data_IF_570507268347
#
_entry.id   IF_570507268347
#
_cell.length_a   1.000
_cell.length_b   1.000
_cell.length_c   1.000
_cell.angle_alpha   90.00
_cell.angle_beta   90.00
_cell.angle_gamma   90.00
#
_symmetry.space_group_name_H-M   'P 1'
#
loop_
_entity.id
_entity.type
_entity.pdbx_description
1 polymer ?
#
# COMPACT_ATOMS: atom_id res chain seq x y z
N UNK A 1 9.72 9.88 9.83
CA UNK A 1 9.03 9.31 11.66
C UNK A 1 7.87 9.48 12.14
N UNK A 2 7.70 9.53 13.29
CA UNK A 2 6.28 9.32 13.43
C UNK A 2 5.05 10.12 12.83
N UNK A 3 5.55 11.62 12.76
CA UNK A 3 4.91 12.81 13.04
C UNK A 3 4.76 12.82 11.41
N UNK A 4 5.50 12.33 10.61
CA UNK A 4 5.40 12.23 9.07
C UNK A 4 4.49 11.01 8.94
N UNK A 5 4.98 9.86 9.36
CA UNK A 5 3.34 9.18 8.77
C UNK A 5 2.26 9.37 9.49
N UNK A 6 2.01 9.84 10.38
CA UNK A 6 0.67 10.39 10.72
C UNK A 6 -0.06 11.24 10.16
N UNK A 7 1.01 12.72 9.42
CA UNK A 7 0.65 13.49 8.87
C UNK A 7 0.42 13.08 6.93
N UNK A 8 1.29 12.29 6.72
CA UNK A 8 0.90 11.61 5.82
C UNK A 8 -0.19 10.53 4.83
N UNK A 9 -0.24 9.84 6.34
CA UNK A 9 -1.82 8.95 6.38
C UNK A 9 -3.21 9.16 6.68
N UNK A 10 -2.82 10.98 7.14
CA UNK A 10 -4.46 11.82 7.50
C UNK A 10 -4.48 12.84 6.30
N UNK A 11 -3.85 13.26 5.88
CA UNK A 11 -4.12 14.61 5.25
C UNK A 11 -4.19 14.18 3.72
N UNK A 12 -5.67 14.18 3.25
CA UNK A 12 -6.32 14.63 2.12
C UNK A 12 -5.32 15.09 1.23
N UNK A 13 -4.14 15.90 1.45
CA UNK A 13 -3.32 16.48 0.19
C UNK A 13 -2.25 15.74 0.00
N UNK A 14 -2.23 14.70 0.85
CA UNK A 14 -0.74 13.65 0.21
C UNK A 14 -1.47 12.89 -0.63
N UNK A 15 -0.92 12.69 -1.57
CA UNK A 15 -0.81 11.93 -2.92
C UNK A 15 -0.86 10.55 -2.69
N UNK A 16 0.18 9.31 -1.85
CA UNK A 16 -0.70 8.26 -1.67
C UNK A 16 -1.90 8.16 -0.48
N UNK A 17 -2.14 9.11 0.19
CA UNK A 17 -3.12 8.77 0.90
C UNK A 17 -4.40 9.24 -0.70
N UNK A 18 -4.55 9.91 -1.38
CA UNK A 18 -5.56 9.74 -2.81
C UNK A 18 -5.05 8.59 -3.36
N UNK A 19 -4.18 8.12 -3.67
CA UNK A 19 -4.47 6.73 -4.20
C UNK A 19 -4.98 5.63 -3.98
N UNK A 20 -4.65 5.43 -2.05
CA UNK A 20 -4.80 4.53 -1.44
C UNK A 20 -6.87 4.58 -1.36
N UNK A 21 -7.26 5.94 -1.56
CA UNK A 21 -8.49 6.32 -1.04
C UNK A 21 -9.19 6.03 -2.33
N UNK A 22 -8.55 6.26 -3.63
CA UNK A 22 -9.01 5.50 -4.94
C UNK A 22 -9.37 4.28 -4.94
N UNK A 23 -8.33 3.90 -4.77
CA UNK A 23 -8.26 2.66 -4.49
C UNK A 23 -9.25 1.78 -3.39
N UNK A 24 -9.62 2.15 -2.69
CA UNK A 24 -10.78 1.73 -2.07
C UNK A 24 -12.05 2.03 -2.13
N UNK A 25 -11.96 2.90 -3.25
CA UNK A 25 -13.38 3.16 -3.75
C UNK A 25 -13.76 2.31 -4.92
N UNK A 26 -12.73 1.32 -5.32
CA UNK A 26 -12.45 0.26 -6.22
C UNK A 26 -12.52 0.55 -7.62
N UNK A 27 -11.40 1.56 -7.90
CA UNK A 27 -10.39 2.14 -8.73
C UNK A 27 -9.25 1.28 -8.93
N UNK A 28 -8.79 0.50 -9.88
CA UNK A 28 -7.49 0.23 -10.20
C UNK A 28 -6.53 1.24 -10.30
N UNK A 29 -5.06 0.61 -10.06
CA UNK A 29 -3.66 1.57 -9.96
C UNK A 29 -3.51 2.23 -11.58
N UNK A 30 -4.07 1.51 -12.45
CA UNK A 30 -3.93 1.88 -14.51
C UNK A 30 -5.48 3.00 -14.28
N UNK A 31 -6.48 2.92 -13.67
CA UNK A 31 -7.53 3.90 -14.22
C UNK A 31 -6.59 5.21 -13.31
N UNK A 32 -6.22 5.01 -12.22
CA UNK A 32 -5.68 6.01 -11.45
C UNK A 32 -4.35 6.79 -12.13
N UNK A 33 -3.30 6.31 -12.84
CA UNK A 33 -2.13 6.49 -13.17
C UNK A 33 -2.46 7.09 -14.34
N UNK A 34 -3.91 6.12 -15.37
CA UNK A 34 -3.78 6.98 -17.08
C UNK A 34 -4.88 8.35 -16.71
N UNK A 35 -5.32 8.42 -14.78
CA UNK A 35 -5.88 10.45 -15.21
C UNK A 35 -5.00 11.40 -13.92
N UNK A 36 -3.53 10.53 -13.21
CA UNK A 36 -2.93 11.23 -12.60
C UNK A 36 -1.44 11.84 -13.84
N UNK A 37 -0.97 13.45 -13.51
CA UNK A 37 0.15 13.61 -14.28
C UNK A 37 1.12 13.04 -13.81
N UNK A 38 1.27 12.78 -12.29
CA UNK A 38 2.14 12.61 -11.04
C UNK A 38 1.99 11.08 -10.28
N UNK A 39 2.84 10.35 -10.92
CA UNK A 39 2.75 8.95 -9.75
C UNK A 39 2.68 9.22 -8.38
N UNK A 40 2.45 8.81 -7.37
CA UNK A 40 2.69 9.06 -6.38
C UNK A 40 3.61 7.88 -5.49
N UNK A 41 4.69 8.48 -4.89
CA UNK A 41 6.21 7.65 -4.67
C UNK A 41 5.83 5.98 -3.88
N UNK A 42 4.78 6.41 -3.06
CA UNK A 42 4.45 4.90 -2.14
C UNK A 42 4.13 3.99 -3.02
N UNK A 43 3.71 4.26 -4.50
CA UNK A 43 3.01 3.21 -4.94
C UNK A 43 5.21 2.28 -5.80
N UNK A 44 5.95 2.94 -6.06
CA UNK A 44 6.88 2.55 -6.50
C UNK A 44 8.05 1.90 -5.45
N UNK A 45 8.02 2.59 -4.31
CA UNK A 45 8.21 2.59 -2.95
C UNK A 45 7.58 0.84 -2.44
N UNK A 46 6.82 0.61 -2.71
CA UNK A 46 5.93 -0.66 -2.50
C UNK A 46 6.52 -1.71 -2.86
N UNK A 47 6.66 -1.56 -4.29
CA UNK A 47 7.58 -2.38 -5.07
C UNK A 47 8.80 -2.80 -4.98
N UNK A 48 9.57 -1.33 -4.63
CA UNK A 48 11.03 -1.86 -4.27
C UNK A 48 11.28 -2.54 -2.85
N UNK A 49 10.35 -2.17 -2.01
CA UNK A 49 10.05 -2.58 -0.52
C UNK A 49 9.84 -3.96 -0.62
N UNK A 50 9.09 -4.34 -1.12
CA UNK A 50 8.89 -5.76 -1.34
C UNK A 50 9.37 -6.35 -1.90
N UNK A 51 10.01 -6.27 -3.02
CA UNK A 51 11.95 -6.68 -3.68
C UNK A 51 12.83 -6.91 -2.39
N UNK A 52 13.32 -5.89 -2.06
CA UNK A 52 14.21 -5.99 -0.72
C UNK A 52 13.83 -6.98 0.26
N UNK A 53 12.82 -7.02 0.93
CA UNK A 53 12.19 -7.66 1.99
C UNK A 53 12.07 -9.06 1.88
N UNK A 54 12.07 -9.86 0.28
CA UNK A 54 11.72 -11.35 -0.21
C UNK A 54 13.24 -11.46 -0.26
N UNK A 55 14.46 -10.64 -1.22
CA UNK A 55 15.81 -11.01 -0.95
C UNK A 55 16.48 -10.88 0.46
N UNK A 56 16.07 -10.17 1.43
CA UNK A 56 16.88 -10.56 2.61
C UNK A 56 15.84 -11.30 4.32
N UNK A 57 14.56 -12.14 3.22
CA UNK A 57 13.97 -13.10 4.05
C UNK A 57 13.25 -12.34 5.61
N UNK A 58 12.37 -10.91 5.32
CA UNK A 58 12.26 -10.38 6.03
C UNK A 58 10.72 -10.39 6.01
N UNK A 59 10.30 -10.46 6.73
CA UNK A 59 8.29 -10.18 6.68
C UNK A 59 8.17 -8.35 7.16
N UNK A 60 7.66 -7.67 6.25
CA UNK A 60 6.77 -6.70 5.69
C UNK A 60 5.22 -6.95 5.57
N UNK A 61 4.07 -7.23 6.40
CA UNK A 61 3.20 -7.80 5.98
C UNK A 61 2.10 -6.63 5.38
N UNK A 62 2.11 -5.67 5.45
CA UNK A 62 1.37 -4.44 5.09
C UNK A 62 2.03 -3.92 3.99
N UNK A 63 3.03 -4.27 3.99
CA UNK A 63 3.92 -3.59 2.32
C UNK A 63 3.77 -4.79 1.63
N UNK A 64 3.56 -6.05 1.67
CA UNK A 64 3.29 -7.44 1.02
C UNK A 64 1.68 -7.08 0.85
N UNK A 65 0.37 -7.24 1.42
CA UNK A 65 -0.45 -6.64 1.36
C UNK A 65 -1.04 -5.03 -0.02
N UNK A 66 -0.60 -4.71 0.33
CA UNK A 66 -0.28 -3.20 -0.40
C UNK A 66 -0.13 -3.36 -2.14
N UNK A 67 1.35 -4.35 -1.92
CA UNK A 67 2.27 -5.14 -3.02
C UNK A 67 1.13 -5.45 -4.28
N UNK A 68 0.33 -6.42 -3.36
CA UNK A 68 -0.81 -7.77 -3.84
C UNK A 68 -1.71 -6.91 -4.33
N UNK A 69 -2.47 -5.32 -3.48
CA UNK A 69 -3.25 -5.27 -4.42
C UNK A 69 -3.31 -3.91 -5.39
N UNK A 70 -1.82 -3.33 -5.51
CA UNK A 70 -1.56 -2.48 -6.24
C UNK A 70 -1.13 -2.73 -7.65
N UNK A 71 -0.24 -4.28 -7.39
CA UNK A 71 0.08 -5.26 -8.51
C UNK A 71 -0.11 -6.55 -9.52
N UNK A 72 -0.65 -7.02 -8.20
CA UNK A 72 -1.56 -8.29 -8.61
C UNK A 72 -2.97 -8.36 -8.34
N UNK A 73 -3.49 -7.35 -8.77
CA UNK A 73 -5.44 -7.17 -8.66
C UNK A 73 -5.93 -7.66 -7.19
N UNK A 74 -5.30 -7.83 -6.17
CA UNK A 74 -5.38 -8.16 -4.84
C UNK A 74 -7.08 -7.39 -4.51
N UNK A 75 -8.21 -7.79 -4.25
CA UNK A 75 -9.57 -6.78 -3.59
C UNK A 75 -9.03 -5.96 -2.42
N UNK A 76 -8.70 -5.16 -1.70
CA UNK A 76 -8.51 -4.16 -1.14
C UNK A 76 -9.11 -5.20 0.30
N UNK A 77 -10.59 -5.10 -0.04
CA UNK A 77 -11.27 -5.57 1.10
C UNK A 77 -10.81 -7.03 1.60
N UNK A 78 -10.00 -8.38 0.67
CA UNK A 78 -9.61 -9.45 1.18
C UNK A 78 -8.19 -9.11 2.16
N UNK A 79 -7.40 -7.67 1.55
CA UNK A 79 -5.90 -7.32 1.91
C UNK A 79 -6.17 -7.47 3.61
N UNK A 80 -6.97 -6.05 3.71
CA UNK A 80 -7.46 -5.92 4.63
C UNK A 80 -8.19 -7.27 5.89
N UNK A 81 -8.90 -8.02 5.20
CA UNK A 81 -8.86 -9.68 6.45
C UNK A 81 -8.14 -10.25 6.61
N UNK A 82 -7.39 -10.11 5.32
CA UNK A 82 -5.75 -11.01 5.70
C UNK A 82 -4.91 -10.64 6.13
N UNK A 83 -4.64 -9.38 6.50
CA UNK A 83 -4.23 -8.61 7.57
C UNK A 83 -4.44 -8.85 9.31
N UNK A 84 -6.07 -9.15 9.54
CA UNK A 84 -6.57 -8.85 10.79
C UNK A 84 -6.86 -10.42 10.74
N UNK A 85 -6.56 -11.28 10.09
CA UNK A 85 -6.45 -12.70 10.58
C UNK A 85 -5.26 -13.30 10.82
N UNK A 86 -4.11 -12.25 10.46
CA UNK A 86 -2.82 -12.79 11.00
C UNK A 86 -2.86 -12.98 12.35
N UNK A 87 -1.71 -14.02 12.59
CA UNK A 87 -1.46 -14.24 14.03
C UNK A 87 -0.93 -13.13 14.78
N UNK A 88 -1.03 -12.85 16.15
CA UNK A 88 -0.35 -12.35 16.68
C UNK A 88 1.06 -12.60 16.71
N UNK A 89 2.06 -11.97 16.46
CA UNK A 89 3.55 -12.73 16.51
C UNK A 89 4.02 -11.84 17.86
N UNK A 90 4.42 -12.40 18.86
CA UNK A 90 5.19 -12.12 20.18
C UNK A 90 6.37 -11.22 19.61
N UNK A 91 6.25 -9.92 19.83
CA UNK A 91 7.77 -8.83 19.21
C UNK A 91 9.00 -9.37 20.55
#
# INVERSE_FOLDING_TARGET
GIGDLVATCTSTHSRNHKVGYRIGQGETLEEILSSSEKVAEGVETTRSMHQLAEKISVELPITTEVYRVLFENKPPRQAVGDLMRRELKRE
#
